data_IF_086871240760
#
_entry.id   IF_086871240760
#
_cell.length_a   1.000
_cell.length_b   1.000
_cell.length_c   1.000
_cell.angle_alpha   90.00
_cell.angle_beta   90.00
_cell.angle_gamma   90.00
#
_symmetry.space_group_name_H-M   'P 1'
#
loop_
_entity.id
_entity.type
_entity.pdbx_description
1 polymer ?
#
# COMPACT_ATOMS: atom_id res chain seq x y z
N UNK A 1 0.46 -7.46 -6.85
CA UNK A 1 0.01 -7.37 -8.59
C UNK A 1 0.69 -5.48 -8.38
N UNK A 2 1.84 -5.47 -9.46
CA UNK A 2 2.18 -4.31 -9.48
C UNK A 2 3.52 -3.80 -9.08
N UNK A 3 4.11 -3.64 -8.12
CA UNK A 3 5.36 -3.10 -7.58
C UNK A 3 6.27 -1.61 -8.76
N UNK A 4 7.47 -1.50 -8.01
CA UNK A 4 8.26 -0.06 -8.97
C UNK A 4 8.31 0.33 -10.21
N UNK A 5 8.56 -1.29 -11.56
CA UNK A 5 7.97 -0.94 -12.22
C UNK A 5 7.01 -0.46 -13.14
N UNK A 6 5.85 -1.06 -12.56
CA UNK A 6 4.88 -0.48 -13.01
C UNK A 6 4.49 1.18 -13.14
N UNK A 7 4.96 1.62 -12.50
CA UNK A 7 4.28 3.00 -11.86
C UNK A 7 3.40 3.30 -11.94
N UNK A 8 2.69 4.39 -12.12
CA UNK A 8 1.25 5.26 -12.13
C UNK A 8 0.07 4.98 -13.34
N UNK A 9 1.57 4.83 -14.62
CA UNK A 9 0.55 4.69 -16.47
C UNK A 9 -0.41 3.71 -15.92
N UNK A 10 -0.60 3.04 -15.38
CA UNK A 10 -1.73 1.64 -15.46
C UNK A 10 -2.64 1.95 -14.04
N UNK A 11 -2.28 2.44 -13.21
CA UNK A 11 -3.23 2.37 -12.08
C UNK A 11 -3.72 3.38 -12.25
N UNK A 12 -3.55 5.20 -12.19
CA UNK A 12 -3.69 6.03 -12.21
C UNK A 12 -5.30 6.04 -13.35
N UNK A 13 -5.29 5.47 -14.91
CA UNK A 13 -6.49 5.40 -15.33
C UNK A 13 -7.44 4.60 -15.05
N UNK A 14 -6.93 3.49 -14.27
CA UNK A 14 -7.59 2.33 -13.45
C UNK A 14 -8.38 2.71 -12.85
N UNK A 15 -8.19 3.39 -11.66
CA UNK A 15 -9.05 3.89 -10.34
C UNK A 15 -9.50 4.99 -10.84
N UNK A 16 -9.82 6.02 -11.63
CA UNK A 16 -10.33 7.05 -11.94
C UNK A 16 -11.03 6.43 -12.98
N UNK A 17 -11.43 5.76 -13.39
CA UNK A 17 -12.45 4.72 -13.79
C UNK A 17 -13.39 4.04 -13.46
N UNK A 18 -14.92 4.32 -13.00
CA UNK A 18 -15.53 2.88 -12.43
C UNK A 18 -15.78 1.95 -12.65
N UNK A 19 -16.12 1.89 -14.37
CA UNK A 19 -16.16 0.97 -15.55
C UNK A 19 -14.68 0.18 -15.34
N UNK A 20 -13.92 0.66 -15.84
CA UNK A 20 -12.26 -0.16 -15.69
C UNK A 20 -11.79 -0.94 -14.07
N UNK A 21 -12.41 -0.05 -13.34
CA UNK A 21 -12.60 -1.18 -11.41
C UNK A 21 -13.29 -1.80 -11.07
N UNK A 22 -14.49 -1.61 -11.92
CA UNK A 22 -15.55 -2.94 -12.32
C UNK A 22 -15.31 -4.06 -13.11
N UNK A 23 -14.14 -3.48 -14.10
CA UNK A 23 -14.01 -4.97 -15.21
C UNK A 23 -12.38 -5.66 -14.55
N UNK A 24 -11.79 -4.91 -13.62
CA UNK A 24 -11.07 -5.05 -12.96
C UNK A 24 -11.17 -6.57 -12.10
N UNK A 25 -12.15 -5.76 -10.88
CA UNK A 25 -12.33 -6.23 -9.82
C UNK A 25 -12.91 -7.93 -10.09
N UNK A 26 -13.98 -7.97 -11.30
CA UNK A 26 -14.03 -9.00 -11.29
C UNK A 26 -13.49 -10.29 -12.67
N UNK A 27 -12.38 -9.24 -13.33
CA UNK A 27 -11.43 -10.80 -13.37
C UNK A 27 -10.53 -10.76 -12.77
N UNK A 28 -10.19 -10.14 -11.63
CA UNK A 28 -8.85 -10.94 -10.34
C UNK A 28 -9.75 -11.91 -9.65
N UNK A 29 -11.47 -11.62 -9.38
CA UNK A 29 -12.17 -12.72 -8.60
C UNK A 29 -11.85 -14.12 -8.98
N UNK A 30 -11.95 -13.75 -10.85
CA UNK A 30 -11.93 -15.31 -11.29
C UNK A 30 -10.18 -15.66 -11.40
N UNK A 31 -9.63 -14.64 -11.73
CA UNK A 31 -8.10 -15.73 -12.07
C UNK A 31 -8.30 -15.73 -10.22
N UNK A 32 -8.01 -15.13 -9.25
CA UNK A 32 -8.30 -15.90 -8.09
C UNK A 32 -8.74 -17.03 -7.93
N UNK A 33 -9.53 -17.05 -7.86
CA UNK A 33 -10.36 -18.56 -8.00
C UNK A 33 -9.87 -19.73 -8.72
N UNK A 34 -9.74 -19.10 -9.69
CA UNK A 34 -9.09 -19.94 -10.96
C UNK A 34 -7.88 -20.82 -10.63
N UNK A 35 -7.00 -20.29 -9.87
CA UNK A 35 -5.54 -20.74 -9.59
C UNK A 35 -5.87 -21.10 -7.68
N UNK A 36 -6.58 -21.03 -6.95
CA UNK A 36 -6.86 -21.12 -5.83
C UNK A 36 -5.96 -20.28 -5.34
N UNK A 37 -5.67 -18.98 -5.67
CA UNK A 37 -5.36 -18.14 -4.67
C UNK A 37 -6.36 -17.54 -3.01
N UNK A 38 -5.41 -17.02 -2.20
CA UNK A 38 -6.00 -16.90 -0.80
C UNK A 38 -6.83 -15.08 -0.83
N UNK A 39 -6.21 -14.50 -1.88
CA UNK A 39 -6.17 -13.23 -2.08
C UNK A 39 -5.94 -12.33 -2.78
N UNK A 40 -5.65 -11.15 -3.00
CA UNK A 40 -4.69 -9.83 -4.09
C UNK A 40 -4.00 -9.06 -3.27
N UNK A 41 -2.59 -9.19 -3.35
CA UNK A 41 -1.62 -7.87 -2.37
C UNK A 41 -1.64 -6.99 -3.66
N UNK A 42 -1.60 -5.76 -3.35
CA UNK A 42 -1.87 -4.19 -3.75
C UNK A 42 -0.90 -3.50 -3.68
N UNK A 43 0.28 -3.89 -4.70
CA UNK A 43 1.46 -2.74 -4.59
C UNK A 43 1.80 -1.67 -6.15
N UNK A 44 1.11 -0.76 -6.06
CA UNK A 44 1.06 0.66 -6.42
C UNK A 44 2.11 1.57 -5.55
N UNK A 45 3.38 1.53 -6.26
CA UNK A 45 4.61 2.48 -5.78
C UNK A 45 4.52 3.84 -6.99
N UNK A 46 3.83 4.53 -6.14
CA UNK A 46 2.71 5.26 -5.31
C UNK A 46 1.83 5.75 -6.31
N UNK A 47 0.41 6.20 -5.75
CA UNK A 47 -0.28 6.74 -5.80
C UNK A 47 -0.02 8.23 -5.58
N UNK A 48 -0.66 9.11 -6.89
CA UNK A 48 -0.16 10.72 -6.97
C UNK A 48 1.13 10.79 -7.45
N UNK A 49 2.22 10.36 -7.05
CA UNK A 49 3.37 10.20 -7.52
C UNK A 49 4.51 8.91 -8.67
N UNK A 50 5.04 9.84 -9.48
CA UNK A 50 5.78 9.04 -10.62
C UNK A 50 5.17 9.45 -11.62
N UNK A 51 5.42 8.59 -12.59
CA UNK A 51 4.69 9.36 -13.90
C UNK A 51 3.58 9.30 -14.60
N UNK A 52 2.36 9.88 -14.79
CA UNK A 52 1.09 9.28 -14.91
C UNK A 52 0.35 9.75 -13.41
N UNK A 53 1.07 9.92 -12.29
CA UNK A 53 0.16 9.69 -10.77
C UNK A 53 -0.64 11.39 -11.16
N UNK A 54 -1.49 11.24 -10.55
CA UNK A 54 -2.36 12.65 -10.44
C UNK A 54 -2.95 12.62 -8.87
N UNK A 55 -3.17 13.87 -8.32
CA UNK A 55 -3.21 14.05 -6.78
C UNK A 55 -4.71 13.80 -6.60
N UNK A 56 -5.53 13.07 -7.57
CA UNK A 56 -6.81 12.32 -7.05
C UNK A 56 -6.78 10.87 -6.98
N UNK A 57 -5.77 10.41 -7.42
CA UNK A 57 -5.24 8.84 -6.93
C UNK A 57 -5.36 8.59 -5.23
N UNK A 58 -5.28 9.38 -4.62
CA UNK A 58 -5.53 9.00 -3.26
C UNK A 58 -6.43 8.38 -2.89
N UNK A 59 -7.31 9.29 -3.35
CA UNK A 59 -9.01 9.12 -3.26
C UNK A 59 -9.81 8.34 -4.05
N UNK A 60 -9.74 8.16 -5.26
CA UNK A 60 -9.69 6.64 -6.23
C UNK A 60 -9.32 5.71 -6.17
N UNK A 61 -7.85 5.30 -5.19
CA UNK A 61 -7.30 4.24 -4.98
C UNK A 61 -8.12 3.35 -3.82
N UNK A 62 -8.13 4.44 -2.56
CA UNK A 62 -9.47 4.04 -1.67
C UNK A 62 -10.63 3.61 -2.18
N UNK A 63 -11.15 4.09 -2.63
CA UNK A 63 -12.28 3.92 -3.65
C UNK A 63 -12.11 2.35 -4.19
N UNK A 64 -11.38 2.29 -5.13
CA UNK A 64 -10.88 1.02 -5.40
C UNK A 64 -11.20 -0.10 -4.77
N UNK A 65 -10.39 -0.25 -3.50
CA UNK A 65 -10.37 -0.91 -2.46
C UNK A 65 -11.60 -1.65 -1.85
N UNK A 66 -12.27 -0.04 -1.41
CA UNK A 66 -14.01 -0.35 -0.80
C UNK A 66 -14.82 -0.82 -1.60
N UNK A 67 -15.08 -0.90 -3.43
CA UNK A 67 -15.60 -1.48 -3.91
C UNK A 67 -14.90 -2.87 -4.20
N UNK A 68 -13.84 -3.41 -4.03
CA UNK A 68 -13.21 -4.37 -3.85
C UNK A 68 -13.38 -5.48 -3.10
N UNK A 69 -13.41 -4.88 -1.75
CA UNK A 69 -14.26 -5.34 -0.67
C UNK A 69 -15.76 -5.85 -0.36
N UNK A 70 -16.10 -5.05 -0.76
CA UNK A 70 -17.55 -5.19 -1.09
C UNK A 70 -18.01 -6.56 -2.99
N UNK A 71 -17.34 -6.61 -3.36
CA UNK A 71 -17.26 -7.24 -4.22
C UNK A 71 -16.83 -8.73 -3.70
N UNK A 72 -15.71 -8.84 -2.99
CA UNK A 72 -14.81 -10.02 -2.24
C UNK A 72 -16.14 -10.74 -1.38
N UNK A 73 -16.90 -9.62 -0.52
CA UNK A 73 -17.91 -10.29 0.67
C UNK A 73 -19.02 -10.69 -0.54
N UNK A 74 -19.46 -9.52 -0.93
CA UNK A 74 -20.75 -10.50 -2.12
C UNK A 74 -20.16 -11.63 -2.87
N UNK A 75 -19.22 -11.66 -3.21
CA UNK A 75 -18.74 -13.61 -3.87
C UNK A 75 -18.75 -14.20 -2.73
N UNK A 76 -18.55 -13.99 -1.72
CA UNK A 76 -18.28 -15.40 -0.68
C UNK A 76 -19.55 -15.62 -0.28
N UNK A 77 -20.43 -14.15 -0.07
CA UNK A 77 -21.48 -14.72 0.14
C UNK A 77 -22.76 -15.59 -0.85
N UNK A 78 -22.21 -15.73 -1.46
CA UNK A 78 -22.97 -16.02 -2.85
C UNK A 78 -22.55 -17.56 -3.27
N UNK A 79 -21.07 -18.03 -3.23
CA UNK A 79 -20.68 -18.98 -3.25
C UNK A 79 -20.35 -19.78 -1.79
N UNK A 80 -20.41 -19.73 -1.01
CA UNK A 80 -19.91 -20.18 0.48
C UNK A 80 -18.72 -20.36 0.21
N UNK A 81 -17.78 -19.75 -0.29
CA UNK A 81 -16.17 -19.97 -0.03
C UNK A 81 -15.98 -18.97 0.88
N UNK A 82 -14.56 -19.38 1.42
CA UNK A 82 -14.04 -18.18 2.22
C UNK A 82 -13.58 -17.30 1.52
N UNK A 83 -13.97 -15.50 2.36
CA UNK A 83 -13.39 -14.38 2.03
C UNK A 83 -12.28 -14.83 1.22
N UNK A 84 -11.90 -13.84 0.05
CA UNK A 84 -10.68 -13.40 -0.66
C UNK A 84 -10.27 -12.42 0.50
N UNK A 85 -8.88 -12.57 0.57
CA UNK A 85 -8.46 -11.38 1.06
C UNK A 85 -7.47 -10.22 0.28
N UNK A 86 -7.51 -9.21 0.66
CA UNK A 86 -6.75 -7.82 -0.01
C UNK A 86 -5.88 -7.34 1.26
N UNK A 87 -4.81 -7.13 0.81
CA UNK A 87 -3.69 -6.57 1.48
C UNK A 87 -3.02 -5.65 0.23
N UNK A 88 -2.02 -4.35 1.25
CA UNK A 88 -1.59 -3.76 0.47
C UNK A 88 0.15 -3.16 1.14
N UNK A 89 0.50 -3.46 -0.04
CA UNK A 89 1.95 -2.98 0.18
C UNK A 89 1.90 -1.31 0.28
N UNK A 90 3.05 -0.72 1.28
CA UNK A 90 2.60 0.93 1.99
C UNK A 90 3.94 1.45 2.58
N UNK A 91 4.38 2.29 1.60
CA UNK A 91 6.07 3.07 2.00
C UNK A 91 6.19 3.14 3.21
N UNK A 92 7.55 3.02 3.77
CA UNK A 92 7.84 3.41 4.88
C UNK A 92 8.12 4.72 5.39
N UNK A 93 7.49 5.67 4.34
CA UNK A 93 7.88 7.27 4.77
C UNK A 93 6.57 7.72 4.69
N UNK A 94 6.51 9.07 5.73
CA UNK A 94 5.76 9.59 6.01
C UNK A 94 5.33 10.46 4.93
N UNK A 95 6.00 10.90 3.99
CA UNK A 95 5.61 11.95 2.66
C UNK A 95 5.02 10.80 1.90
N UNK A 96 5.01 9.62 1.39
CA UNK A 96 4.70 8.56 0.73
C UNK A 96 3.26 8.22 0.93
N UNK A 97 3.20 7.68 2.24
CA UNK A 97 2.27 7.26 2.93
C UNK A 97 0.85 8.52 3.60
N UNK A 98 1.64 9.46 3.60
CA UNK A 98 0.38 10.22 4.30
C UNK A 98 -0.32 11.16 2.80
N UNK A 99 0.74 11.19 1.40
CA UNK A 99 0.21 12.05 0.47
C UNK A 99 -0.71 10.71 -0.39
N UNK A 100 -0.11 9.88 -0.83
CA UNK A 100 -0.54 8.67 -1.55
C UNK A 100 -1.82 7.97 -1.29
N UNK A 101 -1.86 7.22 0.29
CA UNK A 101 -2.76 6.68 0.88
C UNK A 101 -3.83 7.29 1.68
N UNK A 102 -5.21 7.03 1.62
CA UNK A 102 -5.71 7.44 2.29
C UNK A 102 -5.84 6.18 3.52
N UNK A 103 -4.78 6.20 4.41
CA UNK A 103 -4.94 4.94 5.57
C UNK A 103 -6.01 4.54 6.24
N UNK A 104 -6.63 5.86 6.27
CA UNK A 104 -7.76 5.94 7.64
C UNK A 104 -9.13 5.56 6.73
N UNK A 105 -9.43 5.48 5.33
CA UNK A 105 -10.31 4.56 4.73
C UNK A 105 -9.58 3.31 4.33
N UNK A 106 -8.50 2.94 3.54
CA UNK A 106 -7.57 1.74 3.70
C UNK A 106 -7.72 0.41 5.20
N UNK A 107 -7.18 1.01 6.18
CA UNK A 107 -7.36 0.02 7.35
C UNK A 107 -8.98 -0.22 7.08
N UNK A 108 -10.24 0.45 7.45
CA UNK A 108 -11.12 -0.66 7.60
C UNK A 108 -11.74 -1.60 6.45
N UNK A 109 -10.51 -1.65 5.00
CA UNK A 109 -11.06 -2.09 3.97
C UNK A 109 -10.26 -3.44 4.02
N UNK A 110 -8.95 -3.45 4.50
CA UNK A 110 -7.85 -4.17 3.92
C UNK A 110 -7.79 -5.47 5.30
N UNK A 111 -7.19 -6.10 5.07
CA UNK A 111 -6.95 -7.56 5.71
C UNK A 111 -5.52 -6.77 6.57
N UNK A 112 -4.96 -6.75 6.15
CA UNK A 112 -3.66 -5.90 6.66
C UNK A 112 -2.72 -5.06 5.51
N UNK A 113 -1.76 -4.16 6.20
CA UNK A 113 -0.68 -3.66 5.50
C UNK A 113 0.78 -4.13 5.36
N UNK A 114 1.38 -4.34 4.50
CA UNK A 114 3.06 -4.67 3.98
C UNK A 114 3.81 -3.71 3.93
N UNK A 115 4.58 -3.48 4.67
CA UNK A 115 5.10 -2.19 5.14
C UNK A 115 6.46 -2.69 3.84
N UNK A 116 6.75 -1.71 3.43
CA UNK A 116 7.81 -1.92 2.97
C UNK A 116 8.87 -1.29 4.17
N UNK A 117 9.99 -2.17 4.64
CA UNK A 117 10.67 -1.52 5.47
C UNK A 117 11.92 -1.62 5.15
N UNK A 118 12.35 -1.13 4.15
CA UNK A 118 13.54 -1.33 3.36
C UNK A 118 14.11 -0.52 2.35
N UNK A 119 15.44 -0.52 1.67
CA UNK A 119 15.84 0.76 1.23
C UNK A 119 15.87 1.83 1.86
N UNK A 120 16.57 1.69 3.12
CA UNK A 120 16.53 2.95 4.11
C UNK A 120 18.02 3.73 4.03
N UNK A 121 19.09 2.46 3.06
CA UNK A 121 20.43 2.87 2.88
C UNK A 121 20.53 2.50 2.12
N UNK A 122 21.56 2.97 1.10
CA UNK A 122 21.69 2.48 -0.22
C UNK A 122 23.07 2.92 -1.10
N UNK A 123 23.33 2.15 -2.04
CA UNK A 123 24.56 3.21 -2.68
C UNK A 123 25.17 4.46 -3.16
N UNK A 124 23.99 5.00 -2.73
CA UNK A 124 23.90 6.45 -3.22
C UNK A 124 24.30 7.74 -2.04
N UNK A 125 24.31 7.05 -0.93
CA UNK A 125 25.40 7.06 0.52
C UNK A 125 26.37 6.92 1.03
N UNK A 126 27.45 8.40 1.35
CA UNK A 126 28.58 8.39 1.10
C UNK A 126 29.16 7.20 1.90
N UNK A 127 28.68 6.61 3.19
CA UNK A 127 28.83 5.70 4.25
C UNK A 127 28.18 4.27 4.14
N UNK A 128 28.71 3.32 4.86
CA UNK A 128 28.17 2.14 4.40
C UNK A 128 26.85 1.82 5.74
N UNK A 129 25.59 1.04 5.64
CA UNK A 129 24.81 1.18 6.25
C UNK A 129 23.83 -0.41 5.80
N UNK A 130 22.99 -0.68 7.07
CA UNK A 130 22.40 -1.45 6.69
C UNK A 130 20.93 -1.44 5.83
N UNK A 131 21.07 -1.85 5.07
CA UNK A 131 19.89 -1.77 4.30
C UNK A 131 18.68 -1.92 4.65
N UNK A 132 18.02 -2.62 5.89
CA UNK A 132 17.03 -2.74 6.51
C UNK A 132 17.56 -2.52 7.53
N UNK A 133 17.25 -1.76 8.71
CA UNK A 133 18.04 -1.55 10.15
C UNK A 133 16.25 -1.88 10.60
N UNK A 134 16.67 -2.82 11.79
CA UNK A 134 15.69 -2.65 12.85
C UNK A 134 15.64 -1.41 13.95
N UNK A 135 16.44 -1.54 14.54
CA UNK A 135 16.78 -0.30 15.13
C UNK A 135 17.54 1.23 14.47
N UNK A 136 17.48 2.38 15.11
CA UNK A 136 18.41 3.38 14.84
C UNK A 136 19.90 2.99 15.44
N UNK A 137 21.06 3.00 15.03
CA UNK A 137 22.14 3.20 15.57
C UNK A 137 22.47 3.82 16.67
N UNK A 138 23.27 3.34 17.51
CA UNK A 138 23.36 3.95 19.00
C UNK A 138 24.45 5.42 18.51
N UNK A 139 25.36 5.44 17.59
CA UNK A 139 26.08 6.65 17.34
C UNK A 139 25.51 7.81 16.15
N UNK A 140 23.86 7.57 16.29
CA UNK A 140 23.47 8.60 15.58
C UNK A 140 22.61 9.40 16.37
N UNK A 141 22.83 10.92 16.37
CA UNK A 141 22.00 12.13 17.20
C UNK A 141 21.09 11.91 16.75
N UNK A 142 20.03 12.70 17.54
CA UNK A 142 18.20 12.63 17.49
C UNK A 142 18.14 14.20 16.25
N UNK A 143 19.36 14.66 15.85
CA UNK A 143 19.46 15.44 14.62
C UNK A 143 19.66 14.90 13.40
N UNK A 144 19.89 13.62 13.66
CA UNK A 144 20.41 12.94 12.26
C UNK A 144 18.79 12.46 11.22
N UNK A 145 18.93 13.51 10.56
CA UNK A 145 17.66 13.28 9.70
C UNK A 145 17.37 11.65 9.15
N UNK A 146 18.48 10.50 9.31
CA UNK A 146 18.55 9.57 9.05
C UNK A 146 18.50 8.74 9.85
N UNK A 147 17.72 9.08 11.70
CA UNK A 147 17.33 8.99 12.27
C UNK A 147 16.23 7.93 12.29
N UNK A 148 15.36 7.98 11.60
CA UNK A 148 14.37 7.71 11.74
C UNK A 148 13.93 6.58 10.50
N UNK A 149 15.13 6.49 9.68
CA UNK A 149 15.34 5.64 9.14
C UNK A 149 15.81 3.76 9.46
N UNK A 150 14.57 3.50 9.93
CA UNK A 150 14.49 1.99 10.55
C UNK A 150 13.16 1.11 10.87
N UNK A 151 13.19 0.54 10.79
CA UNK A 151 11.72 -0.46 11.10
C UNK A 151 11.01 -0.13 11.85
N UNK A 152 11.47 0.13 12.96
CA UNK A 152 10.67 0.72 14.78
C UNK A 152 9.91 1.92 14.46
N UNK A 153 10.81 3.21 14.12
CA UNK A 153 10.42 4.21 13.13
C UNK A 153 9.11 3.94 12.50
N UNK A 154 9.83 3.18 11.27
CA UNK A 154 8.59 3.93 10.59
C UNK A 154 7.05 2.28 10.71
N UNK A 155 7.23 1.40 11.77
CA UNK A 155 5.83 1.39 12.24
C UNK A 155 5.10 1.60 13.26
N UNK A 156 5.87 3.04 14.07
CA UNK A 156 4.97 3.44 14.39
C UNK A 156 4.66 4.96 13.89
N UNK A 157 4.92 5.10 12.92
CA UNK A 157 4.45 6.10 11.41
C UNK A 157 2.91 5.46 11.24
N UNK A 158 3.15 3.97 10.81
CA UNK A 158 1.67 3.34 10.47
C UNK A 158 0.71 3.83 11.53
N UNK A 159 0.76 3.32 12.37
CA UNK A 159 0.12 2.83 14.03
C UNK A 159 -0.54 4.27 14.30
N UNK A 160 0.41 5.86 14.07
CA UNK A 160 -0.08 7.40 14.30
C UNK A 160 -1.03 7.33 13.28
N UNK A 161 -1.01 7.16 12.14
CA UNK A 161 -1.68 7.40 10.91
C UNK A 161 -3.09 6.54 10.86
N UNK A 162 -3.18 5.51 11.61
CA UNK A 162 -4.47 4.63 12.14
C UNK A 162 -4.57 5.07 13.16
N UNK A 163 -3.97 5.71 14.42
CA UNK A 163 -4.67 6.15 15.56
C UNK A 163 -5.44 7.36 15.38
N UNK A 164 -4.81 7.98 15.13
CA UNK A 164 -5.70 9.99 14.66
C UNK A 164 -6.82 9.72 13.97
N UNK A 165 -7.22 8.42 13.58
CA UNK A 165 -8.16 7.79 12.83
C UNK A 165 -9.59 7.83 13.71
N UNK A 166 -9.17 7.62 15.28
CA UNK A 166 -10.26 7.22 15.99
C UNK A 166 -10.58 8.31 17.16
N UNK A 167 -10.28 9.52 16.81
CA UNK A 167 -10.03 10.78 17.52
C UNK A 167 -10.91 11.88 16.61
#
# INVERSE_FOLDING_TARGET
IGGWNEGSRKFSPLVADPQRRKTFIKSAIRFLRQYNFDGLDLDWEYPTFRDGGKPEDRANYAKFVVEMRQAFESEAAQTGKPRLMITMAVPASLEYAGKGFDIKTLDKHLDFFNLLTYDYHSAYEPATNHHSPLYRPRDWSDFDFRADLNIVSSQKIIIRLTLISFS
#
